data_IF_284590457284
#
_entry.id   IF_284590457284
#
_cell.length_a   1.000
_cell.length_b   1.000
_cell.length_c   1.000
_cell.angle_alpha   90.00
_cell.angle_beta   90.00
_cell.angle_gamma   90.00
#
_symmetry.space_group_name_H-M   'P 1'
#
loop_
_entity.id
_entity.type
_entity.pdbx_description
1 polymer ?
#
# COMPACT_ATOMS: atom_id res chain seq x y z
N UNK A 1 26.11 -4.67 -37.24
CA UNK A 1 27.15 -4.46 -36.34
C UNK A 1 26.67 -4.29 -34.72
N UNK A 2 27.51 -5.96 -34.14
CA UNK A 2 26.83 -6.51 -32.79
C UNK A 2 26.33 -5.55 -31.72
N UNK A 3 25.04 -6.14 -31.11
CA UNK A 3 25.19 -6.34 -30.21
C UNK A 3 24.15 -7.46 -29.48
N UNK A 4 24.82 -8.84 -29.46
CA UNK A 4 24.68 -10.02 -28.70
C UNK A 4 25.09 -9.26 -27.29
N UNK A 5 23.86 -8.97 -26.75
CA UNK A 5 24.28 -8.74 -24.85
C UNK A 5 23.53 -10.03 -24.66
N UNK A 6 24.78 -10.89 -24.17
CA UNK A 6 24.34 -12.09 -23.41
C UNK A 6 23.92 -11.50 -22.26
N UNK A 7 22.44 -12.31 -21.98
CA UNK A 7 21.60 -12.01 -21.14
C UNK A 7 22.32 -12.66 -19.57
N UNK A 8 22.98 -11.36 -18.85
CA UNK A 8 23.62 -11.20 -17.60
C UNK A 8 22.49 -11.74 -16.88
N UNK A 9 22.39 -12.67 -15.94
CA UNK A 9 21.42 -13.03 -14.89
C UNK A 9 21.59 -11.58 -13.89
N UNK A 10 20.20 -11.10 -13.91
CA UNK A 10 19.80 -9.85 -12.59
C UNK A 10 19.13 -10.64 -12.04
N UNK A 11 19.68 -10.21 -10.42
CA UNK A 11 18.68 -10.08 -9.35
C UNK A 11 17.09 -9.64 -9.18
N UNK A 12 16.55 -10.31 -8.81
CA UNK A 12 14.89 -10.21 -8.53
C UNK A 12 14.88 -8.59 -7.77
N UNK A 13 14.01 -8.20 -8.57
CA UNK A 13 13.90 -6.60 -7.66
C UNK A 13 13.40 -6.80 -6.55
N UNK A 14 13.55 -6.21 -5.39
CA UNK A 14 12.91 -6.17 -3.92
C UNK A 14 11.76 -5.46 -4.75
N UNK A 15 10.59 -6.41 -3.92
CA UNK A 15 9.07 -5.96 -4.27
C UNK A 15 8.35 -5.77 -3.32
N UNK A 16 7.33 -5.15 -3.19
CA UNK A 16 5.77 -4.95 -1.96
C UNK A 16 5.14 -5.47 -2.66
N UNK A 17 3.89 -5.32 -1.45
CA UNK A 17 2.11 -5.47 -1.69
C UNK A 17 1.46 -3.98 -1.35
N UNK A 18 0.79 -3.64 -2.70
CA UNK A 18 -0.21 -2.62 -2.33
C UNK A 18 -1.25 -3.18 -2.24
N UNK A 19 -2.17 -2.31 -1.57
CA UNK A 19 -3.67 -3.07 -1.24
C UNK A 19 -4.57 -1.81 -1.49
N UNK A 20 -5.38 -1.62 -2.43
CA UNK A 20 -6.29 -1.08 -2.60
C UNK A 20 -7.40 -1.66 -3.67
N UNK A 21 -8.19 -0.60 -3.66
CA UNK A 21 -9.57 -0.73 -4.46
C UNK A 21 -9.96 -0.13 -6.18
N UNK A 22 -8.73 -0.14 -6.33
CA UNK A 22 -8.18 0.44 -7.63
C UNK A 22 -7.91 -0.51 -8.59
N UNK A 23 -8.54 -0.43 -9.47
CA UNK A 23 -7.91 -1.53 -10.97
C UNK A 23 -6.82 -0.82 -11.69
N UNK A 24 -5.38 -1.51 -11.50
CA UNK A 24 -4.45 -1.24 -11.81
C UNK A 24 -3.90 -2.44 -12.84
N UNK A 25 -3.30 -1.92 -13.68
CA UNK A 25 -2.54 -2.99 -15.02
C UNK A 25 -1.01 -3.08 -14.52
N UNK A 26 -0.52 -4.51 -14.75
CA UNK A 26 0.51 -4.70 -14.68
C UNK A 26 1.27 -3.94 -15.71
N UNK A 27 2.63 -3.54 -15.28
CA UNK A 27 3.01 -2.65 -15.74
C UNK A 27 2.73 -1.03 -16.03
N UNK A 28 1.57 -0.73 -15.44
CA UNK A 28 1.52 0.54 -15.21
C UNK A 28 2.35 1.14 -13.91
N UNK A 29 2.26 2.33 -13.53
CA UNK A 29 1.97 3.01 -12.34
C UNK A 29 1.90 3.98 -11.60
N UNK A 30 1.87 3.86 -10.60
CA UNK A 30 0.95 4.26 -9.45
C UNK A 30 1.47 5.39 -8.99
N UNK A 31 0.94 6.81 -9.17
CA UNK A 31 1.23 7.89 -8.60
C UNK A 31 0.74 8.29 -7.40
N UNK A 32 1.46 9.61 -7.34
CA UNK A 32 0.48 10.41 -5.73
C UNK A 32 -0.09 11.29 -6.71
N UNK A 33 -0.97 12.21 -5.93
CA UNK A 33 -2.31 12.66 -6.54
C UNK A 33 -3.58 12.40 -6.74
N UNK A 34 -3.59 10.73 -6.47
CA UNK A 34 -4.98 10.21 -6.41
C UNK A 34 -5.82 10.98 -5.25
N UNK A 35 -6.84 10.32 -5.00
CA UNK A 35 -7.66 10.56 -3.86
C UNK A 35 -7.19 9.80 -2.38
N UNK A 36 -6.99 11.07 -1.34
CA UNK A 36 -6.51 9.89 -0.43
C UNK A 36 -7.44 8.51 -0.05
N UNK A 37 -6.80 7.45 0.50
CA UNK A 37 -7.52 6.25 0.57
C UNK A 37 -8.16 5.85 2.06
N UNK A 38 -7.96 7.31 2.53
CA UNK A 38 -8.35 7.48 3.97
C UNK A 38 -9.53 8.89 4.31
N UNK A 39 -9.28 9.46 3.27
CA UNK A 39 -9.54 11.63 3.11
C UNK A 39 -10.34 11.44 2.52
N UNK A 40 -11.33 12.02 2.22
CA UNK A 40 -11.77 12.44 0.89
C UNK A 40 -11.88 13.36 0.39
N UNK A 41 -10.96 14.43 -0.64
CA UNK A 41 -11.14 15.50 -1.50
C UNK A 41 -9.65 15.64 -1.08
N UNK A 42 -8.82 15.40 -0.27
CA UNK A 42 -6.91 15.50 -0.29
C UNK A 42 -6.77 14.79 -1.62
N UNK A 43 -5.93 15.44 -2.19
CA UNK A 43 -4.52 14.67 -3.03
C UNK A 43 -3.74 13.70 -2.14
N UNK A 44 -3.14 12.42 -2.73
CA UNK A 44 -2.35 12.22 -1.39
C UNK A 44 -1.06 12.79 -2.18
N UNK A 45 -0.50 13.12 -0.86
CA UNK A 45 1.29 13.03 -0.86
C UNK A 45 1.74 11.82 -1.09
N UNK A 46 1.06 10.97 -0.03
CA UNK A 46 2.29 9.36 -0.31
C UNK A 46 1.46 8.50 -0.70
N UNK A 47 2.34 7.54 -1.49
CA UNK A 47 2.14 6.21 -1.95
C UNK A 47 1.70 5.33 -0.83
N UNK A 48 1.63 4.16 -0.49
CA UNK A 48 1.60 3.19 0.93
C UNK A 48 2.26 1.76 -0.01
N UNK A 49 2.94 1.15 0.86
CA UNK A 49 3.39 -0.46 0.23
C UNK A 49 3.69 -1.14 1.42
N UNK A 50 3.80 -2.47 1.64
CA UNK A 50 4.02 -3.31 2.67
C UNK A 50 4.55 -4.54 2.37
N UNK A 51 5.72 -5.22 3.49
CA UNK A 51 6.27 -6.32 3.01
C UNK A 51 5.32 -7.25 3.79
N UNK A 52 4.28 -7.15 4.20
CA UNK A 52 3.43 -8.46 4.78
C UNK A 52 2.11 -8.42 4.32
N UNK A 53 1.76 -9.48 3.65
CA UNK A 53 0.51 -9.28 3.16
C UNK A 53 -0.51 -9.13 4.24
N UNK A 54 -0.46 -9.66 5.43
CA UNK A 54 -1.68 -9.25 6.42
C UNK A 54 -2.44 -7.54 6.08
N UNK A 55 -0.95 -6.70 6.09
CA UNK A 55 -1.20 -5.05 6.13
C UNK A 55 -1.38 -4.84 4.69
N UNK A 56 -1.33 -5.47 3.77
CA UNK A 56 -1.81 -5.39 2.28
C UNK A 56 -3.40 -5.75 2.24
N UNK A 57 -3.47 -6.99 3.00
CA UNK A 57 -5.15 -7.39 3.08
C UNK A 57 -5.83 -5.77 3.73
N UNK A 58 -5.43 -5.36 4.83
CA UNK A 58 -6.03 -4.26 5.43
C UNK A 58 -6.17 -2.79 4.53
N UNK A 59 -5.10 -3.12 3.91
CA UNK A 59 -4.69 -1.86 2.66
C UNK A 59 -6.04 -1.88 1.75
N UNK A 60 -6.30 -3.27 1.33
CA UNK A 60 -7.55 -3.34 0.59
C UNK A 60 -8.68 -3.45 1.25
N UNK A 61 -8.70 -3.86 2.54
CA UNK A 61 -10.28 -3.75 2.68
C UNK A 61 -10.55 -2.01 3.29
N UNK A 62 -9.77 -1.47 3.84
CA UNK A 62 -9.54 -0.03 4.41
C UNK A 62 -9.72 1.16 3.22
N UNK A 63 -9.57 0.64 2.15
CA UNK A 63 -9.15 1.64 1.00
C UNK A 63 -10.94 2.04 0.89
N UNK A 64 -10.81 3.43 0.37
CA UNK A 64 -12.22 3.97 0.04
C UNK A 64 -12.38 3.86 -1.51
N UNK A 65 -13.06 3.63 -1.86
CA UNK A 65 -14.04 3.35 -3.39
C UNK A 65 -14.92 2.58 -3.22
N UNK A 66 -15.67 2.11 -4.41
CA UNK A 66 -17.01 0.76 -4.68
C UNK A 66 -16.64 -0.53 -5.32
N UNK A 67 -14.97 -0.34 -6.02
CA UNK A 67 -14.32 -1.23 -6.55
C UNK A 67 -14.18 -2.74 -5.89
N UNK A 68 -13.78 -3.81 -6.14
CA UNK A 68 -13.59 -5.03 -5.44
C UNK A 68 -12.59 -4.67 -4.67
N UNK A 69 -11.72 -5.22 -3.92
CA UNK A 69 -10.59 -5.29 -3.28
C UNK A 69 -9.48 -5.96 -3.90
N UNK A 70 -8.23 -5.31 -4.10
CA UNK A 70 -7.27 -5.95 -4.57
C UNK A 70 -5.62 -5.57 -4.39
N UNK A 71 -4.78 -6.84 -4.08
CA UNK A 71 -3.46 -6.75 -4.06
C UNK A 71 -2.54 -6.74 -4.95
N UNK A 72 -1.94 -5.33 -5.01
CA UNK A 72 -0.97 -5.89 -6.31
C UNK A 72 0.89 -6.02 -6.22
N UNK A 73 1.59 -6.57 -6.24
CA UNK A 73 2.83 -6.63 -6.29
C UNK A 73 3.34 -5.42 -7.25
N UNK A 74 4.03 -4.73 -6.18
CA UNK A 74 4.86 -3.38 -6.81
C UNK A 74 6.53 -2.62 -6.66
N UNK A 75 7.24 -2.45 -7.44
CA UNK A 75 8.53 -2.18 -7.24
C UNK A 75 8.35 -0.89 -6.65
N UNK A 76 8.83 0.19 -5.92
CA UNK A 76 9.57 1.07 -5.72
C UNK A 76 10.09 1.37 -6.86
N UNK A 77 9.88 3.07 -7.43
CA UNK A 77 10.47 3.88 -8.68
C UNK A 77 11.62 4.73 -7.46
N UNK A 78 11.47 4.68 -6.41
CA UNK A 78 12.64 5.73 -5.95
C UNK A 78 12.39 5.18 -4.11
N UNK A 79 13.69 5.75 -3.24
CA UNK A 79 13.42 5.39 -1.70
C UNK A 79 12.08 5.09 -1.35
N UNK A 80 12.21 4.27 -0.11
CA UNK A 80 11.18 4.60 0.65
C UNK A 80 11.12 4.57 1.96
N UNK A 81 10.44 5.22 2.90
CA UNK A 81 10.79 5.70 4.62
C UNK A 81 9.50 4.71 5.10
N UNK A 82 9.53 4.37 6.60
CA UNK A 82 8.40 3.93 7.31
C UNK A 82 7.10 4.62 7.16
N UNK A 83 6.40 3.98 7.54
CA UNK A 83 4.81 4.65 8.12
C UNK A 83 4.65 5.04 9.31
N UNK A 84 5.15 6.26 9.45
CA UNK A 84 4.56 6.72 10.75
C UNK A 84 3.56 6.52 11.48
N UNK A 85 2.03 6.09 10.65
CA UNK A 85 1.07 5.72 11.68
C UNK A 85 1.45 4.15 11.92
N UNK A 86 1.99 3.35 11.50
CA UNK A 86 2.28 2.26 11.72
C UNK A 86 3.80 2.07 12.17
N UNK A 87 4.50 2.22 12.81
CA UNK A 87 6.09 2.63 13.12
C UNK A 87 6.28 3.40 14.33
N UNK A 88 6.64 2.83 15.42
CA UNK A 88 7.09 3.31 16.99
C UNK A 88 5.61 3.65 17.44
N UNK A 89 4.45 3.65 17.43
CA UNK A 89 3.27 4.14 17.63
C UNK A 89 2.98 2.90 19.25
N UNK A 90 2.02 2.49 18.95
CA UNK A 90 1.58 0.88 19.49
C UNK A 90 2.77 -0.04 19.76
N UNK A 91 3.49 -0.26 18.56
CA UNK A 91 4.75 -1.39 19.32
C UNK A 91 5.72 -0.75 18.68
N UNK A 92 7.13 -1.54 19.58
CA UNK A 92 8.18 -0.70 19.02
C UNK A 92 8.90 -1.40 17.17
N UNK A 93 9.28 -0.27 16.75
CA UNK A 93 9.44 -0.32 15.18
C UNK A 93 8.74 -0.36 14.00
N UNK A 94 9.24 -1.21 13.12
CA UNK A 94 8.00 -1.34 12.33
C UNK A 94 7.95 -3.09 11.96
N UNK A 95 7.11 -3.39 12.79
CA UNK A 95 6.17 -4.68 12.64
C UNK A 95 5.84 -4.75 11.76
N UNK A 96 4.48 -4.45 11.20
CA UNK A 96 4.01 -4.50 9.90
C UNK A 96 4.42 -4.48 8.44
N UNK A 97 5.86 -3.82 9.00
CA UNK A 97 6.78 -3.48 7.26
C UNK A 97 5.94 -2.65 6.89
N UNK A 98 5.71 -1.76 6.97
CA UNK A 98 4.31 -0.71 5.97
C UNK A 98 5.54 0.36 6.08
N UNK A 99 5.53 0.95 4.50
CA UNK A 99 6.12 2.12 4.34
C UNK A 99 5.31 2.91 3.26
N UNK A 100 5.94 4.27 3.05
CA UNK A 100 5.53 5.27 2.01
C UNK A 100 6.33 6.10 1.26
N UNK A 101 6.28 6.59 -0.09
CA UNK A 101 6.52 7.17 -0.45
C UNK A 101 5.94 8.23 -1.49
N UNK A 102 6.65 9.29 -2.30
CA UNK A 102 6.68 9.87 -2.79
C UNK A 102 6.83 10.24 -4.75
N UNK A 103 7.72 8.72 -4.77
CA UNK A 103 7.95 8.01 -5.76
C UNK A 103 6.79 7.04 -6.35
N UNK A 104 6.65 7.49 -7.46
CA UNK A 104 5.52 6.15 -8.06
C UNK A 104 6.06 4.93 -8.08
N UNK A 105 5.47 3.70 -8.18
CA UNK A 105 5.46 2.43 -7.74
C UNK A 105 5.05 1.66 -9.32
N UNK A 106 5.81 0.69 -9.80
CA UNK A 106 5.41 -0.55 -11.26
C UNK A 106 5.14 -1.22 -10.69
N UNK A 107 3.77 -1.50 -11.42
CA UNK A 107 2.96 -2.72 -11.07
C UNK A 107 3.30 -3.60 -11.69
N UNK A 108 4.02 -4.89 -11.05
CA UNK A 108 4.39 -6.33 -11.45
C UNK A 108 3.60 -7.20 -11.63
N UNK A 109 2.54 -7.40 -11.01
CA UNK A 109 1.51 -8.73 -10.75
C UNK A 109 0.81 -8.08 -9.59
N UNK A 110 -0.15 -9.21 -9.56
CA UNK A 110 -1.45 -9.19 -8.78
C UNK A 110 -1.67 -10.46 -7.95
N UNK A 111 -1.91 -9.92 -6.60
CA UNK A 111 -1.73 -11.25 -5.86
C UNK A 111 -3.00 -12.11 -5.82
N UNK A 112 -3.35 -12.93 -6.20
CA UNK A 112 -4.71 -13.90 -6.00
C UNK A 112 -4.86 -14.89 -5.26
N UNK A 113 -6.18 -15.45 -4.49
CA UNK A 113 -6.12 -16.34 -3.96
C UNK A 113 -5.90 -15.98 -2.06
N UNK A 114 -5.71 -14.80 -1.89
CA UNK A 114 -5.92 -14.26 -0.51
C UNK A 114 -6.89 -14.33 -0.19
N UNK A 115 -7.10 -14.67 1.55
CA UNK A 115 -8.52 -14.82 2.32
C UNK A 115 -7.98 -13.19 3.07
N UNK A 116 -9.34 -12.70 3.04
CA UNK A 116 -9.91 -11.38 3.93
C UNK A 116 -10.18 -11.77 4.89
N UNK A 117 -10.42 -10.55 6.06
CA UNK A 117 -10.29 -10.58 7.15
C UNK A 117 -12.17 -11.14 7.28
N UNK A 118 -12.65 -11.17 8.95
CA UNK A 118 -14.21 -11.22 8.80
C UNK A 118 -14.87 -9.96 8.84
N UNK A 119 -15.90 -10.03 8.32
CA UNK A 119 -17.02 -8.59 7.91
C UNK A 119 -16.75 -7.74 9.37
N UNK A 120 -17.04 -9.14 11.06
CA UNK A 120 -16.73 -8.47 12.12
C UNK A 120 -15.29 -7.33 12.45
N UNK A 121 -14.22 -8.30 11.85
CA UNK A 121 -13.20 -7.42 12.46
C UNK A 121 -13.02 -6.40 11.15
N UNK A 122 -13.02 -6.59 9.91
CA UNK A 122 -13.07 -5.10 9.14
C UNK A 122 -14.65 -3.79 9.89
N UNK A 123 -15.45 -4.03 10.29
CA UNK A 123 -16.32 -3.41 10.62
C UNK A 123 -15.60 -3.11 12.69
N UNK A 124 -15.11 -3.97 13.27
CA UNK A 124 -14.16 -3.34 14.49
C UNK A 124 -13.43 -2.29 14.38
N UNK A 125 -12.34 -2.39 13.39
CA UNK A 125 -11.24 -1.28 12.72
C UNK A 125 -11.52 -0.41 12.22
N UNK A 126 -12.93 -0.51 11.41
CA UNK A 126 -13.60 1.15 10.97
C UNK A 126 -14.11 1.81 11.73
N UNK A 127 -14.58 1.08 12.97
CA UNK A 127 -14.88 1.95 14.04
C UNK A 127 -14.36 2.65 14.99
N UNK A 128 -13.27 1.80 15.13
CA UNK A 128 -11.81 1.94 15.93
C UNK A 128 -11.12 3.22 15.02
N UNK A 129 -11.01 3.38 13.62
CA UNK A 129 -9.99 4.60 12.74
C UNK A 129 -11.67 5.62 12.97
N UNK A 130 -12.58 5.63 13.20
CA UNK A 130 -13.59 6.55 13.35
C UNK A 130 -13.51 6.88 14.76
N UNK A 131 -13.72 6.58 15.81
CA UNK A 131 -12.95 7.05 16.76
C UNK A 131 -11.99 7.56 17.16
N UNK A 132 -10.39 7.42 17.06
CA UNK A 132 -9.09 8.04 16.47
C UNK A 132 -9.55 9.46 16.44
N UNK A 133 -10.29 9.44 15.03
CA UNK A 133 -10.51 10.74 14.14
C UNK A 133 -11.85 11.58 14.99
N UNK A 134 -12.82 11.27 16.15
CA UNK A 134 -13.00 11.62 16.72
C UNK A 134 -12.40 12.48 18.17
N UNK A 135 -11.55 11.81 18.28
CA UNK A 135 -10.24 11.94 19.65
C UNK A 135 -9.69 13.16 18.94
N UNK A 136 -9.59 13.24 17.88
CA UNK A 136 -8.73 14.29 17.18
C UNK A 136 -7.17 14.13 16.47
N UNK A 137 -7.04 12.18 16.96
CA UNK A 137 -5.55 11.75 16.61
C UNK A 137 -5.83 11.34 15.45
N UNK A 138 -5.36 12.18 14.33
CA UNK A 138 -5.63 12.16 12.67
C UNK A 138 -3.99 11.22 12.73
N UNK A 139 -3.93 11.21 10.97
CA UNK A 139 -3.19 10.61 10.38
C UNK A 139 -1.62 10.90 10.26
N UNK A 140 -0.74 10.77 10.13
CA UNK A 140 0.42 11.93 10.02
C UNK A 140 1.16 11.45 8.79
N UNK A 141 0.43 11.27 7.97
CA UNK A 141 0.73 11.49 6.63
C UNK A 141 -0.36 12.26 5.56
N UNK A 142 -0.26 13.49 5.83
CA UNK A 142 -0.85 14.37 5.37
C UNK A 142 0.47 15.27 4.16
#
# INVERSE_FOLDING_TARGET
>A
MSKNQKLKASPFAQTFFHGTKVELEVGGLIEVGHNSNFEEGKKAKYIFLTATLDAAIWGAELSLGKGPERIYVVEPTGPIEDDPDLTDNRFPGNPTKSYRSVHPFKVVGEVTGWKGHSAEQIQEMKQGIAKLKEEGIGSLNN
#
